data_IF_958902754723
#
_entry.id   IF_958902754723
#
_cell.length_a   1.000
_cell.length_b   1.000
_cell.length_c   1.000
_cell.angle_alpha   90.00
_cell.angle_beta   90.00
_cell.angle_gamma   90.00
#
_symmetry.space_group_name_H-M   'P 1'
#
loop_
_entity.id
_entity.type
_entity.pdbx_description
1 polymer ?
#
# COMPACT_ATOMS: atom_id res chain seq x y z
N UNK A 1 -46.06 20.33 -8.48
CA UNK A 1 -45.74 18.97 -8.49
C UNK A 1 -44.63 18.08 -9.01
N UNK A 2 -43.92 18.59 -10.03
CA UNK A 2 -42.56 17.91 -10.41
C UNK A 2 -41.63 17.98 -9.71
N UNK A 3 -41.12 19.36 -8.44
CA UNK A 3 -40.34 19.96 -7.95
C UNK A 3 -40.50 19.19 -6.74
N UNK A 4 -41.94 19.06 -6.30
CA UNK A 4 -41.93 17.75 -4.86
C UNK A 4 -41.80 16.85 -5.25
N UNK A 5 -41.77 15.90 -6.21
CA UNK A 5 -41.91 14.44 -6.89
C UNK A 5 -40.21 14.43 -6.46
N UNK A 6 -39.23 14.96 -7.26
CA UNK A 6 -37.57 14.95 -7.29
C UNK A 6 -37.02 15.44 -5.74
N UNK A 7 -37.58 16.07 -4.90
CA UNK A 7 -37.21 15.73 -2.92
C UNK A 7 -37.61 14.97 -3.03
N UNK A 8 -38.92 14.43 -3.10
CA UNK A 8 -39.23 12.55 -2.47
C UNK A 8 -38.57 11.61 -3.35
N UNK A 9 -38.36 11.86 -4.35
CA UNK A 9 -37.16 10.70 -4.94
C UNK A 9 -35.92 10.34 -4.41
N UNK A 10 -35.04 12.02 -4.35
CA UNK A 10 -33.74 12.15 -3.46
C UNK A 10 -34.36 11.66 -1.52
N UNK A 11 -35.04 11.93 -1.05
CA UNK A 11 -35.36 11.44 0.15
C UNK A 11 -36.40 9.86 -0.02
N UNK A 12 -36.67 8.49 -1.56
CA UNK A 12 -36.68 8.08 -1.77
C UNK A 12 -35.56 7.03 -1.46
N UNK A 13 -34.69 7.91 -2.33
CA UNK A 13 -33.05 6.86 -2.77
C UNK A 13 -32.35 6.82 -1.22
N UNK A 14 -32.43 7.78 -0.05
CA UNK A 14 -32.06 7.11 1.58
C UNK A 14 -32.27 6.62 1.99
N UNK A 15 -33.33 5.35 1.57
CA UNK A 15 -33.89 3.98 2.04
C UNK A 15 -32.94 2.95 1.25
N UNK A 16 -32.10 3.71 0.12
CA UNK A 16 -31.44 2.01 -0.70
C UNK A 16 -30.46 1.49 0.26
N UNK A 17 -29.67 2.25 1.24
CA UNK A 17 -28.80 1.76 1.79
C UNK A 17 -28.72 1.50 3.35
N UNK A 18 -30.00 1.63 4.08
CA UNK A 18 -30.29 1.63 5.31
C UNK A 18 -29.16 2.31 6.74
N UNK A 19 -28.26 2.81 6.37
CA UNK A 19 -26.71 3.70 7.04
C UNK A 19 -26.81 4.76 7.19
N UNK A 20 -27.11 5.31 7.72
CA UNK A 20 -27.22 7.21 7.83
C UNK A 20 -25.61 7.58 8.02
N UNK A 21 -25.52 8.48 7.09
CA UNK A 21 -24.36 9.15 6.99
C UNK A 21 -24.31 9.89 7.52
N UNK A 22 -23.06 10.23 8.20
CA UNK A 22 -22.34 10.95 9.18
C UNK A 22 -21.42 11.55 9.36
N UNK A 23 -21.21 12.57 8.35
CA UNK A 23 -19.62 13.34 8.49
C UNK A 23 -19.43 14.21 9.26
N UNK A 24 -18.40 13.98 10.08
CA UNK A 24 -17.53 14.97 11.10
C UNK A 24 -16.65 16.25 10.87
N UNK A 25 -16.81 17.42 11.08
CA UNK A 25 -15.81 18.38 10.91
C UNK A 25 -14.56 18.23 11.20
N UNK A 26 -13.58 18.33 10.19
CA UNK A 26 -12.25 18.52 10.63
C UNK A 26 -11.41 19.34 9.18
N UNK A 27 -10.39 19.53 9.82
CA UNK A 27 -9.45 20.34 8.62
C UNK A 27 -8.27 20.20 8.09
N UNK A 28 -8.18 20.10 6.74
CA UNK A 28 -6.52 19.97 6.51
C UNK A 28 -5.75 20.92 6.20
N UNK A 29 -4.33 21.01 6.19
CA UNK A 29 -3.72 22.20 6.87
C UNK A 29 -3.87 22.38 4.82
N UNK A 30 -2.89 24.00 4.23
CA UNK A 30 -3.09 24.26 2.73
C UNK A 30 -2.38 23.11 2.31
N UNK A 31 -2.94 22.47 1.21
CA UNK A 31 -2.08 21.77 0.53
C UNK A 31 -0.50 21.61 0.20
N UNK A 32 0.41 21.31 0.30
CA UNK A 32 1.95 21.63 0.35
C UNK A 32 1.97 22.21 -0.90
N UNK A 33 3.36 22.59 -0.77
CA UNK A 33 3.60 22.95 -2.43
C UNK A 33 5.06 21.82 -3.25
N UNK A 34 4.99 21.41 -4.17
CA UNK A 34 5.67 20.53 -4.87
C UNK A 34 7.05 21.18 -5.16
N UNK A 35 7.89 21.21 -4.08
CA UNK A 35 9.52 21.81 -4.03
C UNK A 35 10.57 20.87 -3.27
N UNK A 36 11.37 20.95 -3.56
CA UNK A 36 12.64 20.25 -3.24
C UNK A 36 12.65 18.97 -2.79
N UNK A 37 12.29 18.15 -2.16
CA UNK A 37 12.48 16.58 -1.82
C UNK A 37 10.91 16.22 -2.98
N UNK A 38 9.72 17.06 -2.74
CA UNK A 38 8.64 17.01 -3.08
C UNK A 38 8.40 17.31 -4.98
N UNK A 39 9.55 17.92 -5.13
CA UNK A 39 9.31 18.54 -6.57
C UNK A 39 9.49 17.57 -7.82
N UNK A 40 8.38 17.56 -8.48
CA UNK A 40 7.84 16.78 -9.38
C UNK A 40 8.58 16.37 -10.48
N UNK A 41 8.75 15.07 -10.74
CA UNK A 41 9.76 14.43 -11.98
C UNK A 41 9.02 13.63 -13.33
N UNK A 42 9.89 12.79 -13.66
CA UNK A 42 9.21 11.71 -14.79
C UNK A 42 9.81 10.26 -14.41
N UNK A 43 10.09 10.19 -13.12
CA UNK A 43 10.44 8.66 -12.82
C UNK A 43 9.55 7.67 -12.82
N UNK A 44 8.54 7.88 -12.36
CA UNK A 44 6.95 6.63 -12.53
C UNK A 44 7.07 6.87 -13.71
N UNK A 45 6.88 7.77 -14.31
CA UNK A 45 6.45 7.80 -15.69
C UNK A 45 6.99 6.98 -16.66
N UNK A 46 8.68 6.88 -16.40
CA UNK A 46 9.86 6.18 -16.92
C UNK A 46 9.93 4.97 -16.33
N UNK A 47 9.63 4.82 -15.54
CA UNK A 47 9.57 3.22 -14.59
C UNK A 47 8.98 2.15 -15.81
N UNK A 48 10.11 0.66 -15.46
CA UNK A 48 9.51 -0.44 -16.28
C UNK A 48 8.89 -0.87 -15.72
N UNK A 49 7.85 -1.49 -17.05
CA UNK A 49 6.44 -2.38 -17.15
C UNK A 49 6.87 -3.34 -17.17
N UNK A 50 7.13 -4.35 -15.79
CA UNK A 50 7.24 -5.60 -15.56
C UNK A 50 5.91 -6.61 -15.95
N UNK A 51 5.67 -7.30 -16.53
CA UNK A 51 4.55 -8.66 -16.81
C UNK A 51 3.39 -7.79 -17.32
N UNK A 52 3.57 -6.69 -18.35
CA UNK A 52 2.19 -6.01 -19.32
C UNK A 52 1.53 -6.76 -19.33
N UNK A 53 0.02 -6.76 -19.05
CA UNK A 53 -1.16 -7.93 -19.37
C UNK A 53 -1.06 -9.25 -18.64
N UNK A 54 -0.08 -9.87 -17.67
CA UNK A 54 -0.02 -10.36 -17.21
C UNK A 54 -0.24 -10.60 -15.66
N UNK A 55 -0.55 -9.64 -15.51
CA UNK A 55 -0.75 -9.07 -13.90
C UNK A 55 -1.67 -8.45 -13.97
N UNK A 56 -2.56 -7.72 -12.99
CA UNK A 56 -3.73 -7.06 -12.29
C UNK A 56 -3.58 -6.32 -11.24
N UNK A 57 -3.44 -5.12 -10.96
CA UNK A 57 -3.81 -4.48 -9.90
C UNK A 57 -2.77 -5.20 -8.78
N UNK A 58 -1.60 -5.49 -9.01
CA UNK A 58 -0.74 -5.80 -7.49
C UNK A 58 -0.68 -4.41 -6.86
N UNK A 59 -0.65 -4.96 -5.30
CA UNK A 59 -1.34 -4.06 -4.58
C UNK A 59 0.07 -3.59 -3.72
N UNK A 60 0.35 -4.89 -3.14
CA UNK A 60 1.51 -4.95 -2.41
C UNK A 60 2.74 -6.07 -3.01
N UNK A 61 3.79 -5.96 -2.31
CA UNK A 61 5.13 -7.19 -2.43
C UNK A 61 5.72 -7.54 -1.50
N UNK A 62 6.06 -8.94 -1.63
CA UNK A 62 6.79 -9.66 -0.70
C UNK A 62 8.45 -10.12 -1.20
N UNK A 63 9.47 -10.21 -0.41
CA UNK A 63 10.68 -10.58 -1.07
C UNK A 63 11.10 -12.04 -0.11
N UNK A 64 11.22 -13.05 -0.78
CA UNK A 64 11.87 -14.06 -0.13
C UNK A 64 12.75 -15.07 -1.07
N UNK A 65 13.93 -15.41 -0.58
CA UNK A 65 14.77 -16.11 -1.39
C UNK A 65 15.22 -16.02 -2.50
N UNK A 66 14.93 -14.79 -3.04
CA UNK A 66 15.12 -13.79 -4.53
C UNK A 66 14.13 -14.03 -4.97
N UNK A 67 13.51 -14.40 -4.71
CA UNK A 67 11.78 -14.22 -5.29
C UNK A 67 11.32 -12.97 -4.81
N UNK A 68 9.95 -12.60 -6.03
CA UNK A 68 9.14 -11.64 -5.88
C UNK A 68 7.68 -11.67 -5.67
N UNK A 69 6.75 -11.58 -4.69
CA UNK A 69 5.84 -12.09 -4.68
C UNK A 69 5.11 -10.73 -4.56
N UNK A 70 3.43 -11.26 -5.05
CA UNK A 70 2.35 -9.82 -5.16
C UNK A 70 1.08 -10.23 -5.16
N UNK A 71 0.09 -9.92 -4.68
CA UNK A 71 -1.18 -10.24 -5.08
C UNK A 71 -2.01 -9.06 -5.70
N UNK A 72 -3.07 -9.84 -6.46
CA UNK A 72 -3.06 -9.49 -7.60
C UNK A 72 -4.92 -8.97 -7.55
N UNK A 73 -5.39 -8.08 -8.01
CA UNK A 73 -6.84 -7.61 -8.28
C UNK A 73 -7.97 -9.11 -8.78
N UNK A 74 -7.44 -10.10 -9.21
CA UNK A 74 -8.01 -11.36 -9.63
C UNK A 74 -7.57 -12.49 -8.52
N UNK A 75 -7.52 -12.14 -7.38
CA UNK A 75 -6.71 -13.08 -6.23
C UNK A 75 -6.03 -13.93 -5.94
N UNK A 76 -4.65 -13.62 -7.22
CA UNK A 76 -3.45 -14.63 -7.12
C UNK A 76 -2.55 -14.43 -6.12
N UNK A 77 -2.22 -14.84 -5.71
CA UNK A 77 -1.05 -14.72 -4.91
C UNK A 77 0.53 -15.41 -6.21
N UNK A 78 1.29 -14.25 -6.30
CA UNK A 78 2.03 -14.37 -7.77
C UNK A 78 3.49 -14.11 -7.65
N UNK A 79 4.34 -14.89 -8.32
CA UNK A 79 5.58 -14.94 -8.31
C UNK A 79 6.00 -14.31 -9.29
N UNK A 80 6.54 -12.92 -9.65
CA UNK A 80 6.97 -11.78 -10.71
C UNK A 80 8.79 -11.66 -11.19
N UNK A 81 9.20 -12.75 -10.69
CA UNK A 81 10.88 -12.72 -10.47
C UNK A 81 11.14 -12.90 -11.91
N UNK A 82 10.25 -14.13 -12.36
CA UNK A 82 10.74 -14.79 -13.56
C UNK A 82 10.20 -14.35 -14.78
N UNK A 83 10.27 -14.37 -16.26
CA UNK A 83 9.69 -13.67 -17.35
C UNK A 83 8.53 -14.02 -17.64
N UNK A 84 7.29 -15.15 -16.96
CA UNK A 84 6.28 -15.28 -16.59
C UNK A 84 5.95 -15.69 -15.37
N UNK A 85 5.02 -14.56 -14.70
CA UNK A 85 5.00 -14.89 -13.51
C UNK A 85 4.13 -16.33 -13.30
N UNK A 86 4.37 -16.54 -12.29
CA UNK A 86 4.18 -18.00 -11.58
C UNK A 86 3.00 -17.78 -10.38
N UNK A 87 1.45 -18.24 -11.06
CA UNK A 87 0.88 -18.41 -9.78
C UNK A 87 1.15 -19.49 -8.77
N UNK A 88 1.43 -18.77 -7.75
CA UNK A 88 1.97 -19.87 -6.32
C UNK A 88 0.45 -20.50 -5.72
N UNK A 89 -0.60 -19.78 -5.18
CA UNK A 89 -2.23 -19.67 -4.83
C UNK A 89 -2.89 -18.73 -5.40
N UNK A 90 -4.29 -19.79 -5.12
CA UNK A 90 -5.52 -18.40 -5.89
C UNK A 90 -6.28 -18.44 -4.38
N UNK A 91 -7.06 -17.27 -4.04
CA UNK A 91 -8.14 -17.27 -3.37
C UNK A 91 -9.49 -16.64 -3.72
N UNK A 92 -9.54 -17.41 -5.29
CA UNK A 92 -10.77 -16.53 -5.72
C UNK A 92 -12.06 -17.69 -5.04
N UNK A 93 -12.97 -17.22 -5.05
CA UNK A 93 -14.18 -18.09 -5.07
C UNK A 93 -15.13 -17.97 -6.55
N UNK A 94 -15.90 -19.11 -6.37
CA UNK A 94 -16.12 -19.59 -7.61
C UNK A 94 -17.79 -18.62 -7.62
N UNK A 95 -18.26 -18.25 -8.50
CA UNK A 95 -19.36 -18.07 -8.43
C UNK A 95 -19.71 -16.81 -7.89
N UNK A 96 -18.35 -15.98 -7.17
CA UNK A 96 -18.76 -14.57 -6.49
C UNK A 96 -19.17 -13.71 -7.40
N UNK A 97 -20.04 -12.75 -7.25
CA UNK A 97 -20.66 -11.65 -8.01
C UNK A 97 -20.46 -10.42 -7.49
N UNK A 98 -19.70 -10.40 -6.42
CA UNK A 98 -19.78 -8.75 -5.65
C UNK A 98 -18.39 -8.87 -4.85
N UNK A 99 -17.15 -7.92 -4.67
CA UNK A 99 -16.20 -7.38 -4.32
C UNK A 99 -16.07 -8.36 -3.20
N UNK A 100 -16.82 -8.06 -2.51
CA UNK A 100 -17.25 -8.49 -0.69
C UNK A 100 -16.96 -10.22 -0.80
N UNK A 101 -17.99 -10.42 -1.56
CA UNK A 101 -18.04 -12.41 -2.06
C UNK A 101 -17.09 -12.66 -2.52
N UNK A 102 -16.23 -12.31 -3.63
CA UNK A 102 -14.75 -12.64 -4.39
C UNK A 102 -14.03 -12.30 -3.68
N UNK A 103 -13.57 -11.55 -2.12
CA UNK A 103 -12.89 -10.92 -1.96
C UNK A 103 -11.77 -10.11 -2.19
N UNK A 104 -11.13 -9.14 -1.73
CA UNK A 104 -9.95 -8.32 -2.35
C UNK A 104 -8.62 -8.88 -1.36
N UNK A 105 -7.32 -9.32 -2.33
CA UNK A 105 -5.76 -8.77 -1.42
C UNK A 105 -5.12 -8.00 -1.48
N UNK A 106 -4.85 -7.65 -0.50
CA UNK A 106 -4.81 -6.01 -0.10
C UNK A 106 -3.22 -6.01 0.40
N UNK A 107 -2.80 -7.00 1.28
CA UNK A 107 -1.59 -6.94 1.49
C UNK A 107 -0.92 -8.43 1.22
N UNK A 108 0.59 -8.40 1.75
CA UNK A 108 1.26 -9.49 1.80
C UNK A 108 2.69 -9.13 2.35
N UNK A 109 3.22 -10.03 3.11
CA UNK A 109 4.55 -10.40 3.69
C UNK A 109 5.06 -11.80 4.06
N UNK A 110 6.32 -11.69 4.75
CA UNK A 110 6.98 -13.07 4.68
C UNK A 110 7.09 -13.12 6.11
N UNK A 111 6.31 -14.31 6.97
CA UNK A 111 6.96 -14.27 8.61
C UNK A 111 8.11 -15.03 8.44
N UNK A 112 8.25 -15.05 9.89
CA UNK A 112 9.58 -15.75 10.25
C UNK A 112 10.06 -17.40 9.64
N UNK A 113 8.97 -18.07 9.40
CA UNK A 113 9.25 -19.35 8.53
C UNK A 113 8.99 -19.60 7.38
N UNK A 114 9.23 -18.04 6.44
CA UNK A 114 9.53 -18.07 5.19
C UNK A 114 7.95 -18.31 4.90
N UNK A 115 6.98 -18.19 5.18
CA UNK A 115 5.45 -18.41 4.91
C UNK A 115 5.16 -16.74 4.01
N UNK A 116 3.90 -17.10 2.83
CA UNK A 116 3.40 -15.62 2.64
C UNK A 116 1.98 -15.75 3.83
N UNK A 117 2.42 -14.45 4.45
CA UNK A 117 1.13 -14.21 5.23
C UNK A 117 0.12 -12.91 4.32
N UNK A 118 -1.33 -13.36 3.84
CA UNK A 118 -1.92 -12.52 2.91
C UNK A 118 -2.66 -11.95 3.56
N UNK A 119 -3.61 -10.86 3.60
CA UNK A 119 -4.52 -10.15 3.61
C UNK A 119 -5.21 -9.97 2.26
N UNK A 120 -6.94 -10.66 3.04
CA UNK A 120 -7.69 -10.12 2.31
C UNK A 120 -8.88 -9.04 3.20
N UNK A 121 -9.19 -8.27 2.31
CA UNK A 121 -10.01 -7.09 3.04
C UNK A 121 -11.20 -7.01 3.50
N UNK A 122 -11.58 -8.78 2.79
CA UNK A 122 -13.15 -8.87 3.12
C UNK A 122 -13.22 -10.29 4.09
N UNK A 123 -11.92 -11.41 3.49
CA UNK A 123 -12.19 -12.77 4.41
C UNK A 123 -11.10 -12.57 5.46
N UNK A 124 -10.21 -11.67 5.81
CA UNK A 124 -8.96 -11.99 6.61
C UNK A 124 -7.67 -12.15 6.49
N UNK A 125 -6.87 -13.24 7.46
CA UNK A 125 -5.92 -13.13 7.10
C UNK A 125 -5.71 -14.77 7.19
N UNK A 126 -4.45 -14.99 6.22
CA UNK A 126 -4.11 -16.18 5.29
C UNK A 126 -2.70 -16.61 5.68
N UNK A 127 -2.38 -17.53 5.73
CA UNK A 127 -0.80 -17.79 5.49
C UNK A 127 -0.69 -18.87 4.60
N UNK A 128 0.77 -18.73 3.16
CA UNK A 128 0.20 -19.33 2.13
C UNK A 128 1.90 -19.76 2.05
N UNK A 129 2.17 -21.00 1.88
CA UNK A 129 3.29 -22.12 1.43
C UNK A 129 3.88 -21.54 -0.22
N UNK A 130 4.67 -20.84 0.05
CA UNK A 130 5.47 -20.67 -1.29
C UNK A 130 6.13 -21.58 -2.21
N UNK A 131 6.30 -22.82 -1.87
CA UNK A 131 6.96 -23.76 -2.53
C UNK A 131 5.26 -24.73 -3.22
N UNK A 132 4.18 -24.94 -1.83
CA UNK A 132 3.49 -25.91 -2.45
C UNK A 132 2.35 -25.60 -2.82
N UNK A 133 2.20 -24.01 -2.33
CA UNK A 133 0.61 -23.18 -2.84
C UNK A 133 -0.48 -23.45 -1.35
N UNK A 134 0.10 -24.49 -0.14
CA UNK A 134 -0.81 -24.58 0.19
C UNK A 134 -1.26 -23.41 1.21
N UNK A 135 -2.39 -23.61 1.60
CA UNK A 135 -3.18 -22.35 2.25
C UNK A 135 -3.57 -22.56 3.32
N UNK A 136 -3.57 -21.98 4.71
CA UNK A 136 -4.09 -22.21 5.97
C UNK A 136 -4.58 -20.45 6.43
N UNK A 137 -6.13 -20.52 6.80
CA UNK A 137 -6.99 -18.96 7.43
C UNK A 137 -6.01 -19.20 8.87
N UNK A 138 -5.49 -18.17 9.12
CA UNK A 138 -4.92 -17.20 10.54
C UNK A 138 -6.15 -16.72 11.04
N UNK A 139 -7.30 -16.14 10.62
CA UNK A 139 -8.18 -15.06 10.99
C UNK A 139 -9.42 -15.02 10.00
N UNK A 140 -10.76 -15.05 10.50
CA UNK A 140 -11.51 -14.75 9.73
C UNK A 140 -12.30 -13.80 10.51
N UNK A 141 -12.70 -12.49 8.96
CA UNK A 141 -13.36 -11.60 9.19
C UNK A 141 -14.84 -11.42 9.58
N UNK A 142 -14.72 -13.15 9.69
CA UNK A 142 -16.33 -13.00 10.41
C UNK A 142 -16.26 -13.27 12.36
N UNK A 143 -15.39 -13.21 12.19
CA UNK A 143 -15.05 -13.49 13.51
C UNK A 143 -14.88 -11.63 14.25
N UNK A 144 -15.95 -11.81 15.34
CA UNK A 144 -15.63 -10.33 16.15
C UNK A 144 -14.95 -9.70 17.08
N UNK A 145 -14.28 -8.71 16.95
CA UNK A 145 -12.79 -8.33 17.80
C UNK A 145 -13.24 -7.09 18.47
N UNK A 146 -13.16 -6.92 19.67
CA UNK A 146 -14.36 -5.67 20.73
C UNK A 146 -15.63 -5.57 19.94
N UNK A 147 -16.21 -6.65 20.27
CA UNK A 147 -17.79 -6.33 20.09
C UNK A 147 -18.04 -6.05 18.30
N UNK A 148 -17.17 -6.53 16.95
CA UNK A 148 -17.04 -6.09 16.36
C UNK A 148 -16.59 -6.80 15.03
N UNK A 149 -17.43 -7.03 13.76
CA UNK A 149 -16.38 -7.30 12.95
C UNK A 149 -15.92 -6.53 12.32
N UNK A 150 -14.53 -6.81 11.64
CA UNK A 150 -13.96 -5.95 10.38
C UNK A 150 -15.06 -5.74 9.25
N UNK A 151 -14.76 -3.87 8.53
CA UNK A 151 -15.06 -3.84 7.33
C UNK A 151 -14.39 -3.45 6.13
N UNK A 152 -13.31 -2.97 6.80
CA UNK A 152 -12.51 -3.29 5.67
C UNK A 152 -10.86 -3.37 6.38
N UNK A 153 -10.26 -4.07 5.78
CA UNK A 153 -8.88 -4.75 6.42
C UNK A 153 -7.78 -4.34 5.46
N UNK A 154 -7.08 -3.55 5.29
CA UNK A 154 -5.96 -2.53 4.18
C UNK A 154 -4.43 -3.24 4.11
N UNK A 155 -4.58 -3.48 5.38
CA UNK A 155 -2.95 -3.80 5.96
C UNK A 155 -2.33 -4.39 6.61
N UNK A 156 -1.39 -5.21 6.70
CA UNK A 156 -0.67 -5.90 7.86
C UNK A 156 0.65 -5.50 8.04
N UNK A 157 1.21 -5.92 9.50
CA UNK A 157 2.83 -5.72 9.25
C UNK A 157 2.81 -7.13 10.82
N UNK A 158 4.15 -7.39 10.39
CA UNK A 158 4.48 -8.66 11.42
C UNK A 158 5.81 -8.49 11.98
N UNK A 159 5.65 -8.29 13.49
CA UNK A 159 6.68 -8.25 14.37
C UNK A 159 7.68 -9.71 14.09
N UNK A 160 8.79 -9.25 14.72
CA UNK A 160 9.89 -10.36 14.84
C UNK A 160 9.93 -11.47 16.34
N UNK A 161 8.66 -11.18 17.06
CA UNK A 161 7.88 -12.63 17.65
C UNK A 161 6.74 -13.07 16.88
N UNK A 162 6.61 -13.00 15.17
CA UNK A 162 5.83 -13.38 14.49
C UNK A 162 3.84 -12.77 15.08
N UNK A 163 4.03 -11.67 15.91
CA UNK A 163 2.57 -11.18 16.23
C UNK A 163 2.29 -10.27 15.42
N UNK A 164 1.15 -10.11 14.36
CA UNK A 164 0.55 -9.53 13.51
C UNK A 164 -0.37 -8.10 13.59
N UNK A 165 0.11 -7.14 13.24
CA UNK A 165 -0.82 -5.82 13.43
C UNK A 165 -1.62 -5.79 11.65
N UNK A 166 -3.09 -5.58 12.26
CA UNK A 166 -3.72 -5.81 10.89
C UNK A 166 -4.64 -4.30 11.10
N UNK A 167 -4.53 -3.20 10.27
CA UNK A 167 -5.82 -2.20 10.25
C UNK A 167 -7.03 -2.45 9.46
N UNK A 168 -7.91 -2.22 10.31
CA UNK A 168 -9.49 -2.01 9.87
C UNK A 168 -10.05 -0.75 9.83
N UNK A 169 -10.33 -0.74 8.51
CA UNK A 169 -10.27 1.06 7.97
C UNK A 169 -11.43 1.62 8.26
N UNK A 170 -12.25 1.57 8.76
CA UNK A 170 -13.90 1.61 8.83
C UNK A 170 -14.65 0.88 9.81
N UNK A 171 -15.55 1.35 10.61
CA UNK A 171 -16.94 0.29 11.26
C UNK A 171 -17.96 0.57 10.36
N UNK A 172 -17.86 0.78 9.12
CA UNK A 172 -18.85 1.01 8.39
C UNK A 172 -19.00 1.02 7.13
N UNK A 173 -18.17 1.49 6.38
CA UNK A 173 -17.82 1.19 4.55
C UNK A 173 -16.92 0.13 4.57
N UNK A 174 -16.65 -0.72 3.57
CA UNK A 174 -15.87 -1.42 2.84
C UNK A 174 -15.18 -0.99 1.85
N UNK A 175 -14.12 -1.96 1.31
CA UNK A 175 -13.46 -1.53 0.71
C UNK A 175 -14.21 -0.94 -1.26
N UNK A 176 -15.07 -2.11 -1.46
CA UNK A 176 -16.16 -1.01 -2.37
C UNK A 176 -16.99 0.36 -2.21
N UNK A 177 -16.73 0.58 -0.97
CA UNK A 177 -17.51 2.15 -0.59
C UNK A 177 -16.53 3.75 0.12
N UNK A 178 -14.89 2.86 -0.26
CA UNK A 178 -14.31 3.52 0.57
C UNK A 178 -14.02 5.08 0.28
N UNK A 179 -14.60 5.92 -0.54
CA UNK A 179 -14.76 7.10 -0.81
C UNK A 179 -15.40 7.63 0.32
N UNK A 180 -16.80 6.85 0.67
CA UNK A 180 -17.50 7.53 1.73
C UNK A 180 -16.88 7.62 2.97
N UNK A 181 -15.44 6.57 3.30
CA UNK A 181 -14.89 7.07 4.71
C UNK A 181 -14.52 8.14 4.55
N UNK A 182 -13.52 8.57 3.83
CA UNK A 182 -12.98 9.98 3.13
C UNK A 182 -13.96 11.34 3.42
N UNK A 183 -15.39 11.21 2.82
CA UNK A 183 -16.57 12.11 2.80
C UNK A 183 -16.91 12.26 4.10
N UNK A 184 -16.77 10.76 5.33
CA UNK A 184 -17.63 10.99 6.34
C UNK A 184 -16.43 11.56 7.55
N UNK A 185 -15.67 11.07 7.31
CA UNK A 185 -14.02 11.70 7.94
C UNK A 185 -13.88 11.36 9.17
N UNK A 186 -14.71 9.93 9.83
CA UNK A 186 -15.13 10.16 11.20
C UNK A 186 -13.93 8.71 11.42
N UNK A 187 -13.30 9.15 12.91
CA UNK A 187 -11.98 8.48 12.94
C UNK A 187 -12.39 6.91 13.58
N UNK A 188 -12.94 6.52 13.26
CA UNK A 188 -13.58 5.18 13.45
C UNK A 188 -12.72 4.03 13.17
N UNK A 189 -11.78 3.91 12.55
CA UNK A 189 -10.52 3.25 12.28
C UNK A 189 -10.04 2.41 13.28
N UNK A 190 -9.65 1.46 13.22
CA UNK A 190 -9.29 0.55 14.78
C UNK A 190 -8.05 -0.23 13.84
N UNK A 191 -7.17 -0.67 15.08
CA UNK A 191 -6.15 -1.36 14.99
C UNK A 191 -6.23 -3.06 15.53
N UNK A 192 -5.73 -4.22 14.73
CA UNK A 192 -6.35 -5.27 15.25
C UNK A 192 -4.91 -5.93 15.69
N UNK A 193 -4.55 -6.87 16.82
CA UNK A 193 -3.85 -7.74 16.64
C UNK A 193 -3.68 -8.93 17.00
N UNK A 194 -2.93 -9.65 15.89
CA UNK A 194 -3.03 -11.30 15.99
C UNK A 194 -1.72 -12.34 16.83
N UNK A 195 -2.19 -13.13 17.75
CA UNK A 195 -1.06 -13.61 18.35
C UNK A 195 -1.54 -14.72 17.85
N UNK A 196 0.10 -15.19 16.86
CA UNK A 196 0.51 -16.93 16.56
C UNK A 196 0.31 -17.96 17.67
N UNK A 197 0.60 -17.15 19.22
CA UNK A 197 0.48 -18.02 20.15
C UNK A 197 -0.54 -18.40 20.34
N UNK A 198 -1.59 -17.57 20.44
CA UNK A 198 -3.12 -17.71 20.91
C UNK A 198 -3.82 -18.31 19.74
N UNK A 199 -3.62 -17.87 19.41
CA UNK A 199 -4.55 -17.97 17.59
C UNK A 199 -5.38 -17.08 17.72
N UNK A 200 -5.54 -16.24 18.53
CA UNK A 200 -6.78 -15.28 18.84
C UNK A 200 -5.95 -13.80 18.34
N UNK A 201 -7.23 -13.00 17.58
CA UNK A 201 -7.27 -12.15 17.30
C UNK A 201 -7.98 -10.62 18.39
N UNK A 202 -7.20 -9.82 18.68
CA UNK A 202 -7.48 -8.74 19.98
C UNK A 202 -7.84 -7.08 19.17
N UNK A 203 -8.41 -6.46 19.98
CA UNK A 203 -8.36 -4.97 19.76
C UNK A 203 -6.87 -4.33 20.63
N UNK A 204 -6.30 -3.79 19.63
CA UNK A 204 -5.03 -3.11 20.01
C UNK A 204 -5.48 -1.66 20.09
N UNK A 205 -5.92 -0.85 19.19
CA UNK A 205 -6.08 0.41 18.88
C UNK A 205 -8.11 -0.02 18.68
N UNK A 206 -9.02 0.91 19.08
CA UNK A 206 -10.00 0.70 19.33
C UNK A 206 -10.69 1.49 17.86
N UNK A 207 -10.36 2.96 18.68
CA UNK A 207 -10.81 3.95 17.18
C UNK A 207 -9.85 5.32 17.23
N UNK A 208 -9.97 6.04 16.41
CA UNK A 208 -9.69 7.53 17.16
C UNK A 208 -8.53 8.02 15.77
N UNK A 209 -7.96 6.77 14.94
CA UNK A 209 -7.65 6.78 13.42
C UNK A 209 -8.52 6.89 12.01
N UNK A 210 -8.51 8.03 11.38
CA UNK A 210 -9.49 8.04 9.91
C UNK A 210 -8.60 6.95 9.06
N UNK A 211 -9.74 6.15 8.40
CA UNK A 211 -9.18 5.42 7.57
C UNK A 211 -7.37 4.98 7.54
N UNK A 212 -7.17 4.31 8.83
CA UNK A 212 -5.66 3.44 8.98
C UNK A 212 -5.65 2.77 7.66
N UNK A 213 -4.46 2.89 6.70
CA UNK A 213 -4.26 1.74 5.80
C UNK A 213 -3.47 1.88 5.66
N UNK A 214 -2.27 1.91 5.60
CA UNK A 214 -0.87 1.39 5.24
C UNK A 214 -0.49 1.03 6.64
N UNK A 215 0.30 0.11 7.10
CA UNK A 215 1.18 -0.22 8.30
C UNK A 215 2.82 -0.51 7.90
N UNK A 216 3.54 -0.28 8.80
CA UNK A 216 4.92 -0.13 9.11
C UNK A 216 5.46 -0.06 10.46
N UNK A 217 6.77 -0.91 10.63
CA UNK A 217 7.18 -1.10 12.21
C UNK A 217 8.71 -0.16 11.77
N UNK A 218 8.73 0.63 13.04
CA UNK A 218 9.81 2.02 13.03
C UNK A 218 10.60 1.60 14.22
N UNK A 219 11.59 2.31 14.52
CA UNK A 219 12.68 2.41 15.58
C UNK A 219 12.87 0.67 16.43
N UNK A 220 13.50 -0.39 15.44
CA UNK A 220 13.45 -1.29 16.14
C UNK A 220 12.19 -1.85 16.60
N UNK A 221 10.94 -1.94 15.97
CA UNK A 221 9.79 -2.57 16.87
C UNK A 221 8.77 -1.79 17.86
N UNK A 222 9.86 -0.61 18.35
CA UNK A 222 9.49 0.21 19.34
C UNK A 222 7.82 1.44 18.60
N UNK A 223 7.40 1.55 17.40
CA UNK A 223 6.65 2.19 17.34
C UNK A 223 5.93 1.51 15.82
N UNK A 224 4.81 1.63 15.93
CA UNK A 224 4.20 1.18 14.54
C UNK A 224 3.53 2.10 13.77
N UNK A 225 3.76 2.71 12.60
CA UNK A 225 3.26 3.77 12.06
C UNK A 225 2.56 3.25 10.75
N UNK A 226 1.38 4.39 10.88
CA UNK A 226 0.10 4.10 10.24
C UNK A 226 0.11 5.05 9.07
N UNK A 227 -0.48 5.08 7.68
CA UNK A 227 -0.96 5.87 7.02
C UNK A 227 -2.77 6.20 7.31
N UNK A 228 -2.72 7.23 7.92
CA UNK A 228 -4.39 7.84 8.08
C UNK A 228 -4.30 8.69 6.84
N UNK A 229 -4.91 8.07 6.25
CA UNK A 229 -5.82 8.29 4.56
C UNK A 229 -6.20 9.50 4.87
N UNK A 230 -7.03 9.05 5.72
CA UNK A 230 -8.37 10.12 6.10
C UNK A 230 -7.72 11.67 6.37
N UNK A 231 -6.20 11.91 6.58
CA UNK A 231 -6.07 13.01 7.23
C UNK A 231 -4.92 13.29 6.44
N UNK A 232 -4.58 12.65 5.34
CA UNK A 232 -3.55 13.03 4.50
C UNK A 232 -1.92 13.15 5.31
N UNK A 233 -2.02 12.24 6.21
CA UNK A 233 -0.68 12.36 7.21
C UNK A 233 -0.40 11.02 7.67
N UNK A 234 0.35 10.19 8.03
CA UNK A 234 1.41 9.67 8.66
C UNK A 234 1.29 9.72 9.78
N UNK A 235 0.75 8.48 11.02
CA UNK A 235 1.06 9.01 12.53
C UNK A 235 1.36 7.61 13.33
N UNK A 236 2.01 7.80 14.16
CA UNK A 236 2.41 6.49 15.14
C UNK A 236 2.02 6.18 16.44
N UNK A 237 2.00 4.86 16.77
CA UNK A 237 1.35 4.15 17.89
C UNK A 237 3.10 3.60 18.83
N UNK A 238 3.22 4.62 20.03
CA UNK A 238 4.43 3.78 20.73
C UNK A 238 3.84 2.45 21.13
N UNK A 239 5.22 1.29 21.03
CA UNK A 239 4.70 -0.08 21.63
C UNK A 239 5.83 0.10 23.10
N UNK A 240 6.31 1.02 23.30
CA UNK A 240 7.19 1.24 24.56
C UNK A 240 6.16 0.83 25.64
N UNK A 241 6.56 0.30 26.58
CA UNK A 241 5.73 -0.18 28.31
C UNK A 241 5.47 1.06 29.11
N UNK A 242 6.74 2.09 28.81
CA UNK A 242 6.07 3.65 29.50
C UNK A 242 5.25 4.76 28.64
N UNK A 243 4.78 4.25 27.38
CA UNK A 243 3.80 4.99 26.52
C UNK A 243 3.13 4.06 25.71
N UNK A 244 2.83 2.65 25.96
CA UNK A 244 1.99 2.00 25.22
C UNK A 244 0.82 2.35 24.45
N UNK A 245 0.89 2.08 23.50
CA UNK A 245 -0.39 2.82 22.81
C UNK A 245 -0.46 4.22 22.10
N UNK A 246 0.50 5.20 23.12
CA UNK A 246 0.07 6.70 22.74
C UNK A 246 0.35 7.20 21.31
N UNK A 247 -0.53 7.44 20.81
CA UNK A 247 -1.15 8.11 19.24
C UNK A 247 -0.17 9.18 19.23
N UNK A 248 0.86 9.52 18.04
CA UNK A 248 1.43 11.05 17.78
C UNK A 248 1.54 10.98 15.86
N UNK A 249 1.95 12.64 15.82
CA UNK A 249 1.87 12.89 14.66
C UNK A 249 3.52 12.06 14.25
N UNK A 250 3.33 11.56 13.01
CA UNK A 250 4.92 11.17 12.57
C UNK A 250 5.27 12.39 11.62
N UNK A 251 4.13 12.33 10.12
CA UNK A 251 4.42 13.23 9.23
C UNK A 251 2.84 13.85 9.01
N UNK A 252 3.11 15.15 8.57
CA UNK A 252 1.90 16.25 8.44
C UNK A 252 1.80 16.63 7.07
N UNK A 253 0.49 16.44 6.29
CA UNK A 253 0.59 17.54 4.99
C UNK A 253 0.89 16.87 4.13
N UNK A 254 0.49 15.99 3.87
CA UNK A 254 1.72 15.28 2.83
C UNK A 254 0.85 15.71 1.20
N UNK A 255 1.54 15.16 0.11
CA UNK A 255 0.83 15.71 -1.26
C UNK A 255 0.21 14.72 -1.21
N UNK A 256 -1.10 14.24 -0.89
CA UNK A 256 -2.12 13.35 -1.22
C UNK A 256 -2.51 12.25 -0.21
N UNK A 257 -3.33 11.38 -0.29
CA UNK A 257 -3.90 10.67 0.55
C UNK A 257 -2.70 9.27 0.76
N UNK A 258 -1.96 9.05 2.13
CA UNK A 258 -1.02 7.94 1.98
C UNK A 258 -1.58 6.88 1.95
N UNK A 259 -0.98 5.68 1.55
CA UNK A 259 -1.60 4.39 1.16
C UNK A 259 -0.67 3.33 2.13
N UNK A 260 0.32 2.70 1.23
CA UNK A 260 1.08 1.65 1.91
C UNK A 260 2.32 1.69 2.55
N UNK A 261 3.02 2.09 4.02
CA UNK A 261 4.13 2.41 4.24
C UNK A 261 5.13 0.94 4.13
N UNK A 262 6.41 1.67 3.67
CA UNK A 262 7.33 0.30 3.45
C UNK A 262 8.52 1.02 3.83
N UNK A 263 8.98 0.14 5.07
CA UNK A 263 10.78 0.80 5.16
C UNK A 263 11.62 0.35 4.38
N UNK A 264 12.54 1.25 4.26
CA UNK A 264 13.85 0.83 3.14
C UNK A 264 14.65 0.45 4.42
N UNK A 265 16.04 -0.35 3.52
CA UNK A 265 17.02 -0.29 4.42
C UNK A 265 17.77 0.66 4.97
N UNK A 266 17.89 1.96 4.15
CA UNK A 266 18.30 2.59 4.64
C UNK A 266 17.97 4.05 5.99
N UNK A 267 16.97 2.95 6.31
CA UNK A 267 16.10 3.40 7.73
C UNK A 267 14.85 4.65 7.65
N UNK A 268 14.71 4.73 6.10
CA UNK A 268 13.02 5.67 5.76
C UNK A 268 11.71 4.84 5.17
N UNK A 269 11.14 5.10 4.55
CA UNK A 269 9.53 4.92 4.45
C UNK A 269 9.22 5.34 3.47
N UNK A 270 9.20 4.69 1.98
CA UNK A 270 8.23 4.71 0.95
C UNK A 270 7.08 4.48 0.70
N UNK A 271 6.25 5.50 0.87
CA UNK A 271 4.75 5.75 0.67
C UNK A 271 3.88 6.22 -0.54
N UNK A 272 3.39 4.96 -1.45
CA UNK A 272 2.30 5.44 -1.98
C UNK A 272 1.50 6.29 -1.53
N UNK A 273 1.30 7.06 -2.76
CA UNK A 273 0.16 8.12 -2.71
C UNK A 273 -0.98 8.47 -3.85
N UNK A 274 -3.07 8.38 -3.48
CA UNK A 274 -3.72 8.31 -3.75
C UNK A 274 -4.38 10.09 -4.01
N UNK A 275 -5.01 10.12 -4.67
CA UNK A 275 -5.75 11.71 -4.77
C UNK A 275 -4.81 12.57 -4.25
N UNK A 276 -3.95 12.81 -5.49
CA UNK A 276 -2.81 13.60 -4.89
C UNK A 276 -3.16 15.32 -5.03
N UNK A 277 -2.90 16.18 -3.66
CA UNK A 277 -2.87 17.61 -3.50
C UNK A 277 -2.20 17.97 -3.35
N UNK A 278 -1.90 19.35 -4.15
CA UNK A 278 -0.36 20.60 -3.91
C UNK A 278 -1.11 21.93 -4.30
N UNK A 279 -0.58 22.90 -3.60
CA UNK A 279 -1.04 24.27 -4.31
C UNK A 279 -1.35 24.38 -5.32
N UNK A 280 -1.20 24.04 -6.56
CA UNK A 280 -0.97 24.33 -7.93
C UNK A 280 -2.01 23.78 -8.31
N UNK A 281 -2.85 22.95 -7.97
CA UNK A 281 -4.26 22.39 -8.18
C UNK A 281 -5.00 22.24 -7.25
N UNK A 282 -6.78 23.32 -7.90
CA UNK A 282 -8.12 22.85 -6.87
C UNK A 282 -8.30 21.40 -5.98
N UNK A 283 -8.00 21.40 -5.05
CA UNK A 283 -8.39 19.64 -4.34
C UNK A 283 -10.00 20.07 -3.48
N UNK A 284 -11.11 19.47 -3.81
CA UNK A 284 -12.24 19.21 -3.69
C UNK A 284 -12.13 19.00 -2.32
N UNK A 285 -11.19 18.09 -1.62
CA UNK A 285 -11.02 17.70 -0.45
C UNK A 285 -10.86 18.52 0.63
N UNK A 286 -10.16 19.61 -0.09
CA UNK A 286 -9.67 20.50 0.83
C UNK A 286 -10.10 21.53 0.89
N UNK A 287 -11.28 21.92 0.18
CA UNK A 287 -12.31 22.91 0.25
C UNK A 287 -13.14 22.95 0.82
N UNK A 288 -13.00 21.43 0.72
CA UNK A 288 -14.75 20.88 1.63
C UNK A 288 -14.00 19.87 2.70
N UNK A 289 -13.77 19.77 3.61
CA UNK A 289 -12.94 19.02 4.72
C UNK A 289 -13.76 19.79 5.66
N UNK A 290 -13.36 20.75 5.70
CA UNK A 290 -14.41 21.78 7.13
C UNK A 290 -16.15 21.86 6.70
N UNK A 291 -16.25 21.10 5.71
CA UNK A 291 -17.85 21.62 5.33
C UNK A 291 -18.53 20.10 5.68
N UNK A 292 -19.28 19.47 6.61
CA UNK A 292 -19.86 18.37 6.49
C UNK A 292 -21.00 18.05 5.64
N UNK A 293 -22.10 19.25 5.53
CA UNK A 293 -23.09 19.31 5.20
C UNK A 293 -22.63 19.21 3.82
N UNK A 294 -21.70 20.07 2.94
CA UNK A 294 -21.22 19.72 1.63
C UNK A 294 -20.99 18.44 1.27
N UNK A 295 -20.18 17.84 2.67
CA UNK A 295 -19.73 16.22 2.14
C UNK A 295 -21.00 15.49 2.05
N UNK A 296 -21.96 15.83 2.97
CA UNK A 296 -23.71 14.86 3.35
C UNK A 296 -24.32 15.13 1.47
N UNK A 297 -24.11 16.64 1.41
CA UNK A 297 -25.09 16.38 0.36
C UNK A 297 -24.45 15.96 -0.85
N UNK A 298 -23.41 15.90 -1.53
CA UNK A 298 -22.41 14.94 -2.01
C UNK A 298 -22.29 13.71 -2.44
N UNK A 299 -22.42 13.29 -1.07
CA UNK A 299 -22.54 11.71 -0.92
C UNK A 299 -23.69 11.09 -1.19
N UNK A 300 -25.05 11.93 -1.07
CA UNK A 300 -26.28 11.90 -1.66
C UNK A 300 -26.37 11.63 -2.79
N UNK A 301 -26.02 13.12 -3.51
CA UNK A 301 -25.90 12.81 -4.90
C UNK A 301 -25.79 12.23 -5.91
N UNK A 302 -24.73 11.89 -5.50
CA UNK A 302 -23.33 11.77 -6.66
C UNK A 302 -22.82 10.30 -5.94
N UNK A 303 -22.34 9.49 -6.69
CA UNK A 303 -21.95 8.31 -6.55
C UNK A 303 -20.40 8.14 -6.51
N UNK A 304 -20.28 7.57 -5.71
CA UNK A 304 -18.35 7.41 -5.24
C UNK A 304 -17.57 7.42 -6.82
N UNK A 305 -17.66 6.71 -7.63
CA UNK A 305 -17.03 6.22 -8.96
C UNK A 305 -17.31 7.75 -9.64
N UNK A 306 -18.01 8.60 -9.65
CA UNK A 306 -18.63 9.89 -10.22
C UNK A 306 -17.62 10.66 -9.60
N UNK A 307 -17.40 10.64 -8.03
CA UNK A 307 -16.77 11.43 -7.41
C UNK A 307 -15.51 11.42 -7.32
N UNK A 308 -14.61 10.01 -7.70
CA UNK A 308 -13.42 9.80 -7.96
C UNK A 308 -12.89 10.29 -9.38
N UNK A 309 -13.87 10.76 -10.42
CA UNK A 309 -13.34 11.15 -11.84
C UNK A 309 -13.25 12.66 -11.48
N UNK A 310 -13.24 12.98 -10.92
CA UNK A 310 -12.94 14.68 -10.02
C UNK A 310 -11.15 15.00 -10.19
N UNK A 311 -10.96 13.60 -9.50
CA UNK A 311 -9.71 13.83 -8.95
C UNK A 311 -8.43 13.54 -10.13
N UNK A 312 -7.54 14.44 -10.64
CA UNK A 312 -6.88 13.98 -11.64
C UNK A 312 -6.26 12.81 -11.40
N UNK A 313 -5.67 12.02 -12.28
CA UNK A 313 -4.55 10.87 -12.32
C UNK A 313 -3.39 11.36 -12.11
N UNK A 314 -2.99 10.85 -11.57
CA UNK A 314 -1.66 11.13 -11.17
C UNK A 314 -0.48 10.03 -9.91
N UNK A 315 0.41 10.03 -10.63
CA UNK A 315 1.32 8.54 -10.23
C UNK A 315 2.30 9.59 -9.19
N UNK A 316 2.12 8.92 -7.55
CA UNK A 316 3.58 9.58 -6.18
C UNK A 316 3.25 8.72 -5.68
N UNK A 317 4.72 8.48 -5.32
CA UNK A 317 5.33 7.22 -4.19
C UNK A 317 6.63 8.96 -3.46
N UNK A 318 6.22 8.79 -2.23
CA UNK A 318 7.11 9.88 -1.31
C UNK A 318 7.92 8.75 -0.61
N UNK A 319 9.40 9.35 -0.27
CA UNK A 319 10.29 8.94 0.95
C UNK A 319 10.37 9.47 1.90
N UNK A 320 9.83 9.43 3.02
CA UNK A 320 10.11 10.39 4.09
C UNK A 320 11.41 9.48 5.35
N UNK A 321 12.11 10.39 5.54
CA UNK A 321 13.52 10.10 6.86
C UNK A 321 12.63 9.35 8.24
N UNK A 322 13.54 9.06 8.88
CA UNK A 322 12.99 8.37 10.61
C UNK A 322 12.33 9.32 11.30
N UNK A 323 12.35 10.86 11.11
CA UNK A 323 11.74 11.77 11.56
C UNK A 323 10.53 12.00 11.36
N UNK A 324 9.94 11.53 9.94
CA UNK A 324 8.69 11.63 9.13
C UNK A 324 9.10 13.27 8.13
N UNK A 325 9.71 13.15 8.00
CA UNK A 325 10.08 14.78 6.94
C UNK A 325 10.56 14.26 5.63
N UNK A 326 9.58 14.27 4.98
CA UNK A 326 10.12 13.79 3.53
C UNK A 326 11.88 14.25 2.82
N UNK A 327 12.43 13.30 2.57
CA UNK A 327 13.50 13.47 1.53
C UNK A 327 13.66 12.87 -0.01
N UNK A 328 12.30 12.25 -0.54
CA UNK A 328 12.63 12.72 -1.83
C UNK A 328 11.12 11.67 -2.01
N UNK A 329 10.70 12.21 -3.36
CA UNK A 329 9.56 11.33 -4.69
C UNK A 329 9.61 11.34 -6.23
N UNK A 330 8.93 10.24 -6.45
CA UNK A 330 8.94 9.84 -7.62
C UNK A 330 7.54 10.25 -8.20
N UNK A 331 7.35 10.93 -9.07
CA UNK A 331 5.98 11.31 -10.15
C UNK A 331 6.07 10.68 -11.25
N UNK A 332 4.72 10.32 -11.67
CA UNK A 332 4.08 10.46 -12.70
C UNK A 332 3.11 11.75 -12.67
N UNK A 333 3.32 12.81 -13.60
CA UNK A 333 2.36 14.22 -13.53
C UNK A 333 1.35 13.64 -14.70
N UNK A 334 1.00 13.21 -15.94
CA UNK A 334 0.27 12.75 -16.44
C UNK A 334 -0.51 11.55 -16.01
N UNK A 335 -0.50 10.89 -15.29
CA UNK A 335 -1.44 9.70 -14.68
C UNK A 335 -1.19 8.69 -15.66
N UNK A 336 -0.80 8.47 -16.55
CA UNK A 336 -0.82 7.56 -17.81
C UNK A 336 -0.12 6.43 -17.51
N UNK A 337 1.19 6.27 -16.58
CA UNK A 337 1.97 5.24 -16.59
C UNK A 337 1.72 4.75 -15.11
N UNK A 338 1.39 5.52 -14.45
CA UNK A 338 1.15 5.26 -12.65
C UNK A 338 0.12 6.29 -12.66
N UNK A 339 -1.20 5.93 -11.66
CA UNK A 339 -2.12 6.66 -10.75
C UNK A 339 -2.36 5.79 -9.99
N UNK A 340 -2.59 6.64 -9.16
CA UNK A 340 -2.61 5.77 -7.25
C UNK A 340 -1.93 4.76 -6.84
N UNK A 341 -0.84 5.27 -6.39
CA UNK A 341 0.38 4.29 -6.27
C UNK A 341 -0.18 3.87 -5.16
N UNK A 342 -0.47 2.36 -4.95
CA UNK A 342 -0.42 1.68 -3.40
C UNK A 342 0.76 1.21 -2.93
N UNK A 343 1.46 0.46 -3.19
CA UNK A 343 2.84 0.41 -2.79
C UNK A 343 4.20 1.07 -3.46
N UNK A 344 5.14 1.06 -2.77
CA UNK A 344 6.01 1.49 -3.47
C UNK A 344 7.26 0.71 -2.22
N UNK A 345 7.96 -0.43 -2.33
CA UNK A 345 9.07 -1.22 -1.89
C UNK A 345 10.20 -1.01 -2.51
N UNK A 346 11.36 -0.78 -1.43
CA UNK A 346 13.05 -1.13 -2.07
C UNK A 346 13.47 -2.64 -1.77
N UNK A 347 14.26 -3.15 -2.40
CA UNK A 347 14.93 -4.20 -2.05
C UNK A 347 15.83 -4.37 -3.24
N UNK A 348 17.02 -4.41 -2.59
CA UNK A 348 18.57 -5.00 -3.49
C UNK A 348 18.56 -3.56 -4.33
N UNK A 349 18.63 -2.03 -4.23
CA UNK A 349 18.83 -1.76 -5.28
C UNK A 349 17.39 -0.81 -6.44
N UNK A 350 16.53 -2.08 -6.57
CA UNK A 350 15.25 -1.69 -6.97
C UNK A 350 13.75 -1.29 -6.13
N UNK A 351 13.84 -0.37 -7.19
CA UNK A 351 11.96 -0.06 -6.46
C UNK A 351 10.65 -0.94 -7.26
N UNK A 352 9.81 -1.91 -6.41
CA UNK A 352 8.73 -1.63 -6.91
C UNK A 352 7.38 -1.38 -6.42
N UNK A 353 6.87 -1.21 -7.70
CA UNK A 353 5.53 0.15 -7.17
C UNK A 353 4.03 -0.74 -8.10
N UNK A 354 3.49 -0.50 -6.90
CA UNK A 354 1.90 -1.28 -6.93
C UNK A 354 0.90 -0.11 -7.23
N UNK A 355 0.09 -0.41 -8.35
CA UNK A 355 -1.19 0.01 -8.34
C UNK A 355 -2.22 -0.87 -8.73
N UNK A 356 -3.39 -0.72 -8.17
CA UNK A 356 -4.57 -1.15 -8.50
C UNK A 356 -5.51 -1.10 -9.48
N UNK A 357 -5.21 -0.31 -10.22
CA UNK A 357 -5.19 0.13 -11.56
C UNK A 357 -4.65 -0.27 -12.67
N UNK A 358 -3.47 -0.60 -12.79
CA UNK A 358 -2.52 -1.03 -13.93
C UNK A 358 -2.52 -2.69 -14.21
N UNK A 359 -2.29 -2.63 -15.48
CA UNK A 359 -2.55 -4.51 -15.65
C UNK A 359 -0.74 -4.95 -16.18
N UNK A 360 0.30 -3.90 -14.69
CA UNK A 360 1.68 -4.62 -14.84
C UNK A 360 1.63 -4.05 -13.37
N UNK A 361 2.89 -4.39 -13.12
CA UNK A 361 3.96 -4.01 -11.78
C UNK A 361 5.05 -2.47 -12.65
N UNK A 362 5.23 -1.80 -11.77
CA UNK A 362 6.76 -1.32 -11.97
C UNK A 362 7.74 -1.33 -11.21
N UNK A 363 8.74 -1.55 -12.41
CA UNK A 363 10.22 -1.02 -11.70
C UNK A 363 10.58 -0.08 -11.93
N UNK A 364 12.07 0.82 -11.10
CA UNK A 364 12.82 1.58 -11.28
C UNK A 364 14.47 1.30 -10.50
N UNK A 365 15.24 1.16 -11.26
CA UNK A 365 16.72 0.84 -10.87
C UNK A 365 16.18 2.38 -10.10
N UNK A 366 17.15 2.15 -8.43
CA UNK A 366 17.17 3.47 -7.84
C UNK A 366 18.44 3.96 -8.42
N UNK A 367 18.75 5.08 -8.16
CA UNK A 367 20.29 5.71 -8.44
C UNK A 367 21.20 5.22 -7.32
N UNK A 368 22.76 4.94 -7.35
CA UNK A 368 23.60 4.82 -6.65
C UNK A 368 23.93 5.50 -5.99
N UNK A 369 24.65 4.99 -4.66
CA UNK A 369 24.42 6.32 -3.59
C UNK A 369 23.68 6.23 -2.46
N UNK A 370 24.39 6.62 -1.07
CA UNK A 370 24.23 6.53 0.34
C UNK A 370 23.59 5.05 0.55
N UNK A 371 24.14 4.50 0.73
CA UNK A 371 24.44 2.57 0.75
C UNK A 371 23.26 1.74 -0.14
N UNK A 372 22.70 2.67 -0.91
CA UNK A 372 21.61 1.53 -2.31
C UNK A 372 23.14 1.10 -3.03
N UNK A 373 22.83 -0.87 -3.10
CA UNK A 373 23.92 -1.74 -3.49
C UNK A 373 22.90 -2.59 -4.70
N UNK A 374 23.40 -2.12 -5.96
CA UNK A 374 22.79 -3.34 -6.44
C UNK A 374 23.30 -4.27 -6.59
N UNK A 375 22.83 -5.42 -6.33
CA UNK A 375 23.83 -6.35 -5.77
C UNK A 375 23.49 -7.14 -7.61
N UNK A 376 24.33 -8.30 -7.96
CA UNK A 376 24.33 -9.19 -8.83
C UNK A 376 23.14 -9.96 -9.05
N UNK A 377 22.70 -10.12 -7.69
CA UNK A 377 20.78 -10.89 -7.60
C UNK A 377 20.33 -10.51 -8.17
N UNK A 378 19.90 -8.79 -8.08
CA UNK A 378 19.53 -7.89 -8.38
C UNK A 378 19.32 -7.55 -10.11
N UNK A 379 20.73 -7.92 -10.35
CA UNK A 379 20.73 -7.63 -12.23
C UNK A 379 20.57 -8.90 -12.71
N UNK A 380 20.52 -10.12 -12.08
CA UNK A 380 20.04 -10.81 -13.06
C UNK A 380 18.78 -10.92 -12.61
N UNK A 381 17.97 -10.49 -11.67
CA UNK A 381 16.31 -10.24 -11.21
C UNK A 381 15.87 -9.39 -12.76
N UNK A 382 16.65 -8.45 -12.77
CA UNK A 382 16.22 -7.85 -14.05
C UNK A 382 16.11 -8.66 -15.39
N UNK A 383 17.60 -8.77 -15.77
CA UNK A 383 17.47 -9.90 -16.87
C UNK A 383 16.73 -11.04 -17.23
N UNK A 384 16.41 -12.05 -16.25
CA UNK A 384 15.05 -12.93 -16.00
C UNK A 384 14.09 -12.22 -16.22
N UNK A 385 13.83 -11.52 -15.82
CA UNK A 385 12.25 -10.44 -15.84
C UNK A 385 12.32 -10.12 -17.37
N UNK A 386 12.88 -9.67 -17.88
CA UNK A 386 12.83 -9.25 -19.34
C UNK A 386 12.37 -9.93 -20.40
N UNK A 387 12.63 -11.26 -19.88
CA UNK A 387 12.60 -12.34 -21.57
C UNK A 387 13.53 -12.19 -22.64
N UNK A 388 14.86 -11.68 -21.89
CA UNK A 388 15.34 -11.48 -23.20
C UNK A 388 17.54 -12.24 -22.85
N UNK A 389 16.69 -13.08 -21.85
CA UNK A 389 17.86 -13.78 -21.66
C UNK A 389 17.41 -15.28 -21.17
N UNK A 390 17.67 -16.45 -21.79
CA UNK A 390 17.24 -17.76 -21.15
C UNK A 390 18.05 -17.74 -19.98
N UNK A 391 17.33 -18.93 -19.18
CA UNK A 391 17.54 -19.31 -17.80
C UNK A 391 18.82 -20.18 -17.68
N UNK A 392 19.25 -20.30 -18.95
CA UNK A 392 20.56 -21.73 -18.80
C UNK A 392 21.68 -20.28 -18.69
N UNK A 393 21.52 -19.63 -19.75
CA UNK A 393 23.04 -18.58 -19.87
C UNK A 393 23.45 -17.52 -18.61
N UNK A 394 21.86 -17.47 -17.53
CA UNK A 394 21.79 -16.34 -16.46
C UNK A 394 22.92 -17.10 -15.39
N UNK A 395 22.88 -18.35 -15.40
CA UNK A 395 23.93 -19.08 -14.19
C UNK A 395 25.36 -19.11 -14.82
N UNK A 396 25.54 -19.33 -15.91
CA UNK A 396 27.04 -19.04 -15.78
C UNK A 396 27.42 -16.97 -15.99
N UNK A 397 26.38 -16.58 -16.22
CA UNK A 397 26.71 -15.14 -16.31
C UNK A 397 26.77 -14.38 -14.51
N UNK A 398 25.73 -14.98 -14.02
CA UNK A 398 26.22 -15.37 -12.53
C UNK A 398 27.95 -14.71 -11.89
N UNK A 399 28.31 -16.50 -12.63
CA UNK A 399 29.74 -16.94 -12.25
C UNK A 399 30.54 -16.23 -12.84
N UNK A 400 30.48 -15.34 -14.03
CA UNK A 400 31.37 -14.29 -15.04
C UNK A 400 31.54 -12.99 -13.81
N UNK A 401 30.51 -12.89 -13.32
CA UNK A 401 30.20 -11.37 -13.12
C UNK A 401 30.64 -11.52 -11.13
N UNK A 402 30.51 -12.56 -10.59
CA UNK A 402 31.30 -12.81 -9.56
C UNK A 402 32.99 -12.68 -9.63
N UNK A 403 33.48 -13.29 -10.22
CA UNK A 403 34.85 -13.41 -11.09
C UNK A 403 35.33 -12.16 -11.28
N UNK A 404 34.68 -11.10 -11.98
CA UNK A 404 34.62 -9.99 -12.42
C UNK A 404 34.84 -9.44 -11.25
N UNK A 405 33.95 -9.31 -10.10
CA UNK A 405 33.92 -8.02 -9.22
C UNK A 405 35.05 -8.23 -8.16
N UNK A 406 35.04 -10.67 -8.12
CA UNK A 406 36.35 -10.45 -7.32
C UNK A 406 38.20 -10.29 -7.87
N UNK A 407 37.62 -10.30 -9.40
CA UNK A 407 39.06 -9.69 -9.69
C UNK A 407 39.12 -8.23 -9.90
N UNK A 408 38.38 -7.54 -10.16
CA UNK A 408 38.23 -5.79 -9.68
C UNK A 408 38.26 -5.78 -8.59
N UNK A 409 37.79 -6.06 -6.83
CA UNK A 409 38.35 -6.46 -6.06
C UNK A 409 39.59 -5.97 -5.60
N UNK A 410 40.34 -7.26 -5.97
CA UNK A 410 42.08 -7.77 -5.93
C UNK A 410 42.44 -7.22 -6.44
N UNK A 411 42.08 -5.95 -8.12
CA UNK A 411 42.89 -5.17 -8.33
C UNK A 411 42.80 -3.72 -7.77
N UNK A 412 41.80 -3.15 -6.79
CA UNK A 412 41.00 -1.89 -6.33
C UNK A 412 41.17 -1.77 -5.16
N UNK A 413 42.72 -2.75 -4.07
CA UNK A 413 43.68 -2.60 -3.65
C UNK A 413 44.86 -2.15 -3.99
N UNK A 414 44.78 -1.28 -5.22
CA UNK A 414 45.97 -0.12 -5.94
C UNK A 414 44.73 0.51 -6.13
N UNK A 415 43.88 0.47 -6.06
CA UNK A 415 42.86 2.32 -6.72
C UNK A 415 41.63 2.33 -6.66
N UNK A 416 40.95 3.52 -6.42
CA UNK A 416 39.73 3.88 -6.11
C UNK A 416 38.63 3.23 -7.46
N UNK A 417 37.60 2.98 -5.76
CA UNK A 417 36.25 2.00 -6.29
C UNK A 417 35.57 2.78 -7.93
N UNK A 418 34.94 2.05 -8.56
CA UNK A 418 34.51 2.87 -9.92
C UNK A 418 32.93 2.46 -9.40
N UNK A 419 32.21 3.35 -9.41
CA UNK A 419 30.99 3.25 -9.48
C UNK A 419 30.09 2.53 -10.87
N UNK A 420 29.40 1.74 -10.90
CA UNK A 420 28.72 0.87 -11.41
C UNK A 420 27.49 1.60 -12.33
#
# INVERSE_FOLDING_TARGET
>A
MKQMLIVLLVHLQTLVSGQQFTPVSFTLPAPPSLIGPLSPNYALYNAEKLHPSKIRGPTSFAFLHGNVYTVTADKRIVNIVTCNPTTIATLAVTGCRSIAECGMLTSIRVDNNGKLVVLDAYKGLYRVDPLTGAIEQLYSSTVQVGGRTPKYLNDIVIKSDGTIFISDSSDKYDAANDMYIILEGRPSGRILLYSPDTKQTTEFIKDGIVYPNGLELAANETELLVSEMGRARLVRISLLPSTFRLLSLFSENLPGLPENIRRSSRNTFWVGISYVRHSGIPNSMDTYAGNPTARARTAYSVDQNTIKTYYPKYGLAIEVDSEGKPVGSLHDPTGSVFHSVTEAIENEGLLYVGSIYNRYTGRIVLPQGDNRMVTIDSVLQVLRSRCQIPEDRLVPARILLLQYINQSAANTTQANPISL
#
